data_IF_731567722069
#
_entry.id   IF_731567722069
#
_cell.length_a   1.000
_cell.length_b   1.000
_cell.length_c   1.000
_cell.angle_alpha   90.00
_cell.angle_beta   90.00
_cell.angle_gamma   90.00
#
_symmetry.space_group_name_H-M   'P 1'
#
loop_
_entity.id
_entity.type
_entity.pdbx_description
1 polymer ?
#
# COMPACT_ATOMS: atom_id res chain seq x y z
N UNK A 1 -81.81 -5.57 32.23
CA UNK A 1 -80.07 -5.39 31.97
C UNK A 1 -78.68 -5.01 32.68
N UNK A 2 -77.97 -5.82 32.79
CA UNK A 2 -76.67 -5.45 33.33
C UNK A 2 -76.24 -6.91 34.17
N UNK A 3 -75.70 -7.75 33.49
CA UNK A 3 -74.82 -8.92 33.61
C UNK A 3 -73.92 -8.25 32.96
N UNK A 4 -72.59 -7.88 33.49
CA UNK A 4 -70.98 -7.62 32.52
C UNK A 4 -69.93 -6.87 33.08
N UNK A 5 -69.88 -6.95 34.24
CA UNK A 5 -68.54 -5.89 34.65
C UNK A 5 -67.84 -6.89 35.35
N UNK A 6 -68.27 -8.30 35.83
CA UNK A 6 -67.34 -8.98 36.49
C UNK A 6 -66.38 -9.67 36.14
N UNK A 7 -66.92 -10.19 34.82
CA UNK A 7 -65.62 -11.00 34.12
C UNK A 7 -64.57 -10.19 33.66
N UNK A 8 -64.09 -8.60 33.61
CA UNK A 8 -63.46 -7.83 32.73
C UNK A 8 -61.92 -7.43 33.97
N UNK A 9 -62.45 -7.63 34.71
CA UNK A 9 -61.73 -7.35 35.96
C UNK A 9 -60.86 -8.41 36.05
N UNK A 10 -61.04 -9.88 36.32
CA UNK A 10 -60.80 -11.38 36.16
C UNK A 10 -59.62 -11.37 34.87
N UNK A 11 -59.35 -11.31 33.78
CA UNK A 11 -58.37 -11.54 32.91
C UNK A 11 -57.81 -9.98 32.88
N UNK A 12 -57.54 -8.84 33.27
CA UNK A 12 -56.69 -7.80 33.33
C UNK A 12 -55.75 -8.22 34.10
N UNK A 13 -56.64 -8.60 35.35
CA UNK A 13 -55.41 -9.34 36.99
C UNK A 13 -54.62 -10.22 36.15
N UNK A 14 -55.24 -11.28 35.34
CA UNK A 14 -53.94 -12.60 35.04
C UNK A 14 -53.48 -12.24 33.72
N UNK A 15 -53.87 -11.00 32.89
CA UNK A 15 -52.58 -10.83 32.21
C UNK A 15 -51.64 -9.86 32.64
N UNK A 16 -51.57 -9.05 33.82
CA UNK A 16 -50.94 -8.34 34.08
C UNK A 16 -49.63 -8.72 35.40
N UNK A 17 -50.08 -10.27 35.95
CA UNK A 17 -49.36 -11.06 36.36
C UNK A 17 -48.40 -11.82 35.69
N UNK A 18 -49.55 -12.46 34.54
CA UNK A 18 -47.94 -12.77 32.94
C UNK A 18 -47.44 -12.14 32.64
N UNK A 19 -47.80 -10.49 32.48
CA UNK A 19 -46.54 -9.96 31.99
C UNK A 19 -45.35 -9.43 33.03
N UNK A 20 -45.95 -9.52 34.28
CA UNK A 20 -44.66 -9.45 35.52
C UNK A 20 -43.95 -11.18 35.35
N UNK A 21 -44.39 -12.25 34.94
CA UNK A 21 -43.95 -13.50 35.14
C UNK A 21 -42.63 -13.29 34.22
N UNK A 22 -43.18 -12.65 32.81
CA UNK A 22 -42.22 -12.79 31.37
C UNK A 22 -41.09 -11.37 31.83
N UNK A 23 -41.67 -9.92 32.41
CA UNK A 23 -40.92 -9.40 33.13
C UNK A 23 -39.82 -10.20 33.80
N UNK A 24 -40.18 -10.61 34.80
CA UNK A 24 -39.04 -11.61 35.81
C UNK A 24 -38.49 -12.50 34.93
N UNK A 25 -38.87 -13.44 34.46
CA UNK A 25 -38.27 -14.16 33.22
C UNK A 25 -37.17 -13.43 32.33
N UNK A 26 -37.76 -12.40 31.70
CA UNK A 26 -36.37 -11.49 30.76
C UNK A 26 -35.44 -10.59 31.95
N UNK A 27 -36.23 -10.47 33.18
CA UNK A 27 -34.63 -9.81 34.33
C UNK A 27 -33.79 -11.13 34.83
N UNK A 28 -33.93 -12.67 34.84
CA UNK A 28 -33.85 -13.79 35.01
C UNK A 28 -33.08 -14.12 34.42
N UNK A 29 -32.91 -14.15 32.87
CA UNK A 29 -32.46 -14.12 31.65
C UNK A 29 -31.56 -13.12 31.09
N UNK A 30 -30.81 -12.10 32.25
CA UNK A 30 -30.19 -11.07 32.09
C UNK A 30 -28.76 -12.11 32.80
N UNK A 31 -28.30 -12.85 32.19
CA UNK A 31 -27.34 -13.45 32.27
C UNK A 31 -25.94 -12.49 32.13
N UNK A 32 -25.51 -12.12 33.78
CA UNK A 32 -24.62 -10.99 33.72
C UNK A 32 -23.31 -11.14 32.71
N UNK A 33 -23.56 -11.33 31.46
CA UNK A 33 -22.00 -11.05 30.60
C UNK A 33 -21.23 -9.91 30.67
N UNK A 34 -20.68 -9.49 32.01
CA UNK A 34 -19.65 -9.12 32.04
C UNK A 34 -18.45 -9.31 31.41
N UNK A 35 -17.64 -8.70 30.74
CA UNK A 35 -16.45 -9.09 29.94
C UNK A 35 -15.45 -8.97 31.17
N UNK A 36 -14.97 -10.14 31.71
CA UNK A 36 -14.20 -9.97 32.23
C UNK A 36 -12.56 -10.03 32.11
N UNK A 37 -11.99 -9.28 32.88
CA UNK A 37 -10.03 -9.36 32.84
C UNK A 37 -9.57 -10.18 33.34
N UNK A 38 -9.13 -11.24 32.77
CA UNK A 38 -8.28 -12.38 32.82
C UNK A 38 -6.89 -11.83 32.90
N UNK A 39 -6.61 -11.99 33.54
CA UNK A 39 -4.60 -12.03 33.60
C UNK A 39 -4.19 -13.27 33.68
N UNK A 40 -2.93 -13.69 33.11
CA UNK A 40 -2.71 -15.29 32.97
C UNK A 40 -0.58 -14.64 32.82
N UNK A 41 -0.32 -15.37 33.93
CA UNK A 41 0.99 -15.97 34.03
C UNK A 41 2.16 -16.60 33.31
N UNK A 42 1.13 -17.58 32.56
CA UNK A 42 2.04 -18.93 32.34
C UNK A 42 0.95 -19.76 31.04
N UNK A 43 2.23 -19.86 30.07
CA UNK A 43 1.61 -20.55 29.17
C UNK A 43 0.11 -21.46 29.15
N UNK A 44 0.41 -22.46 30.08
CA UNK A 44 -1.30 -23.30 30.61
C UNK A 44 -2.34 -22.35 30.88
N UNK A 45 -2.43 -21.17 31.82
CA UNK A 45 -3.23 -20.53 32.34
C UNK A 45 -3.59 -19.81 30.95
N UNK A 46 -3.24 -19.19 29.88
CA UNK A 46 -3.00 -18.80 28.61
C UNK A 46 -4.15 -19.63 27.64
N UNK A 47 -3.74 -20.82 27.60
CA UNK A 47 -4.45 -21.81 26.94
C UNK A 47 -5.93 -21.95 27.33
N UNK A 48 -5.66 -21.86 28.54
CA UNK A 48 -7.09 -22.58 29.35
C UNK A 48 -7.77 -20.97 29.15
N UNK A 49 -7.35 -20.04 29.60
CA UNK A 49 -7.98 -19.06 29.22
C UNK A 49 -8.69 -18.63 27.67
N UNK A 50 -8.13 -18.79 27.06
CA UNK A 50 -8.58 -18.50 25.80
C UNK A 50 -9.50 -19.78 25.39
N UNK A 51 -9.62 -21.24 26.56
CA UNK A 51 -10.15 -22.01 25.49
C UNK A 51 -11.75 -21.57 26.51
N UNK A 52 -11.66 -20.78 27.77
CA UNK A 52 -12.82 -20.56 28.29
C UNK A 52 -13.48 -19.49 28.44
N UNK A 53 -12.68 -18.57 27.61
CA UNK A 53 -13.32 -17.19 27.61
C UNK A 53 -14.58 -17.19 27.08
N UNK A 54 -15.56 -15.82 26.92
CA UNK A 54 -16.50 -15.39 26.56
C UNK A 54 -16.29 -14.59 25.37
N UNK A 55 -17.05 -14.24 24.62
CA UNK A 55 -16.95 -13.18 23.74
C UNK A 55 -17.34 -11.75 24.72
N UNK A 56 -16.07 -11.17 24.35
CA UNK A 56 -16.35 -9.60 25.29
C UNK A 56 -14.90 -9.36 26.05
N UNK A 57 -14.96 -10.82 26.62
CA UNK A 57 -13.37 -11.38 27.54
C UNK A 57 -11.84 -10.28 27.31
N UNK A 58 -11.36 -9.84 28.22
CA UNK A 58 -9.66 -9.39 28.01
C UNK A 58 -9.02 -10.13 28.76
N UNK A 59 -8.18 -10.72 27.82
CA UNK A 59 -6.81 -11.54 28.45
C UNK A 59 -5.74 -10.99 28.54
N UNK A 60 -5.08 -10.72 29.85
CA UNK A 60 -3.90 -9.80 29.81
C UNK A 60 -2.85 -10.87 30.18
N UNK A 61 -1.81 -10.39 29.55
CA UNK A 61 -0.64 -11.36 29.56
C UNK A 61 0.61 -10.56 30.88
N UNK A 62 0.93 -11.36 31.59
CA UNK A 62 2.25 -10.64 32.44
C UNK A 62 3.17 -11.04 31.54
N UNK A 63 3.95 -9.76 32.11
CA UNK A 63 5.78 -10.30 31.30
C UNK A 63 6.35 -11.82 31.75
N UNK A 64 6.36 -12.26 30.37
CA UNK A 64 7.06 -13.52 30.56
C UNK A 64 7.12 -13.81 28.62
N UNK A 65 7.55 -15.40 28.70
CA UNK A 65 7.34 -16.44 27.29
C UNK A 65 6.65 -17.28 27.42
N UNK A 66 5.35 -17.20 26.64
CA UNK A 66 4.46 -17.93 26.17
C UNK A 66 3.96 -19.11 25.24
N UNK A 67 4.56 -20.67 25.12
CA UNK A 67 4.85 -21.25 24.31
C UNK A 67 3.86 -21.03 22.83
N UNK A 68 3.49 -21.07 21.98
CA UNK A 68 2.62 -20.85 20.89
C UNK A 68 2.38 -22.52 19.83
N UNK A 69 2.23 -22.34 19.11
CA UNK A 69 0.56 -22.05 18.78
C UNK A 69 -0.37 -21.89 19.48
N UNK A 70 -0.95 -20.44 19.16
CA UNK A 70 -1.90 -20.14 20.10
C UNK A 70 -3.49 -20.09 18.95
N UNK A 71 -4.63 -20.04 19.71
CA UNK A 71 -5.74 -20.48 19.00
C UNK A 71 -6.61 -19.68 19.02
N UNK A 72 -7.46 -18.58 18.70
CA UNK A 72 -8.61 -17.40 19.11
C UNK A 72 -10.09 -17.92 18.46
N UNK A 73 -10.94 -18.45 19.48
CA UNK A 73 -12.00 -19.27 19.22
C UNK A 73 -13.03 -18.41 19.40
N UNK A 74 -12.74 -17.45 20.20
CA UNK A 74 -13.89 -16.74 20.81
C UNK A 74 -13.40 -14.85 20.44
N UNK A 75 -14.41 -13.93 20.38
CA UNK A 75 -14.25 -12.92 20.25
C UNK A 75 -13.42 -11.94 21.32
N UNK A 76 -12.30 -11.77 21.96
CA UNK A 76 -11.73 -11.47 22.81
C UNK A 76 -10.63 -10.19 22.88
N UNK A 77 -10.07 -9.58 23.39
CA UNK A 77 -9.30 -9.06 23.15
C UNK A 77 -8.39 -9.76 24.06
N UNK A 78 -6.96 -10.02 23.60
CA UNK A 78 -5.42 -10.46 23.83
C UNK A 78 -4.63 -9.45 23.85
N UNK A 79 -4.22 -9.05 24.67
CA UNK A 79 -2.99 -8.22 25.30
C UNK A 79 -2.01 -8.13 26.43
N UNK A 80 -0.98 -7.19 26.24
CA UNK A 80 0.15 -7.11 27.09
C UNK A 80 0.01 -6.16 27.67
N UNK A 81 -0.10 -5.62 28.87
CA UNK A 81 0.80 -4.61 29.68
C UNK A 81 2.45 -4.14 29.76
N UNK A 82 2.95 -5.43 29.41
CA UNK A 82 4.83 -5.44 29.73
C UNK A 82 5.24 -6.10 28.66
N UNK A 83 6.69 -6.66 28.93
CA UNK A 83 7.37 -7.60 27.52
C UNK A 83 7.10 -9.12 27.96
N UNK A 84 5.89 -9.29 27.09
CA UNK A 84 5.05 -10.05 27.31
C UNK A 84 5.83 -11.22 25.49
N UNK A 85 6.19 -12.45 25.40
CA UNK A 85 7.02 -12.92 24.36
C UNK A 85 6.16 -14.04 23.87
N UNK A 86 5.27 -14.03 23.04
CA UNK A 86 4.52 -15.36 22.33
C UNK A 86 5.59 -16.13 21.28
N UNK A 87 6.31 -17.33 22.15
CA UNK A 87 7.15 -18.11 21.15
C UNK A 87 6.60 -19.22 20.21
N UNK A 88 6.26 -19.05 18.66
CA UNK A 88 6.00 -20.47 18.21
C UNK A 88 6.60 -21.49 18.06
N UNK A 89 7.44 -21.70 18.19
CA UNK A 89 8.64 -23.04 18.19
C UNK A 89 9.11 -23.20 16.66
N UNK A 90 9.11 -22.04 15.96
CA UNK A 90 9.84 -22.23 14.38
C UNK A 90 8.38 -23.16 13.56
N UNK A 91 7.59 -23.21 14.03
CA UNK A 91 6.92 -24.04 13.44
C UNK A 91 4.85 -23.82 13.31
N UNK A 92 4.66 -23.48 12.16
CA UNK A 92 3.50 -22.80 11.60
C UNK A 92 2.87 -21.13 12.34
N UNK A 93 2.04 -21.04 12.24
CA UNK A 93 1.57 -19.57 12.76
C UNK A 93 1.69 -19.74 13.94
N UNK A 94 1.73 -18.37 14.73
CA UNK A 94 2.11 -17.96 15.90
C UNK A 94 0.79 -17.64 16.62
N UNK A 95 -0.21 -16.99 16.34
CA UNK A 95 -1.74 -16.88 16.63
C UNK A 95 -2.62 -17.30 15.27
N UNK A 96 -3.73 -17.96 15.32
CA UNK A 96 -4.56 -18.43 14.47
C UNK A 96 -5.75 -17.71 14.91
N UNK A 97 -6.36 -17.04 14.48
CA UNK A 97 -7.75 -16.34 14.52
C UNK A 97 -8.99 -16.88 13.92
N UNK A 98 -9.82 -17.36 14.61
CA UNK A 98 -11.14 -18.08 14.03
C UNK A 98 -11.94 -17.28 14.65
N UNK A 99 -12.73 -16.19 14.92
CA UNK A 99 -13.10 -14.98 15.47
C UNK A 99 -13.40 -14.03 15.10
N UNK A 100 -14.43 -13.09 14.71
CA UNK A 100 -14.87 -11.62 14.32
C UNK A 100 -14.21 -10.76 15.77
N UNK A 101 -13.77 -9.74 15.60
CA UNK A 101 -13.83 -8.63 16.65
C UNK A 101 -13.50 -9.04 17.15
N UNK A 102 -11.79 -9.46 17.12
CA UNK A 102 -10.49 -9.96 17.80
C UNK A 102 -9.50 -8.65 17.88
N UNK A 103 -9.33 -8.15 19.07
CA UNK A 103 -8.26 -7.53 19.27
C UNK A 103 -6.83 -8.15 19.97
N UNK A 104 -5.96 -7.98 18.79
CA UNK A 104 -3.97 -8.12 19.45
C UNK A 104 -3.47 -6.87 19.48
N UNK A 105 -2.82 -6.90 20.41
CA UNK A 105 -2.43 -5.42 21.00
C UNK A 105 -0.97 -5.77 21.66
N UNK A 106 -0.01 -4.94 21.84
CA UNK A 106 1.15 -4.91 22.79
C UNK A 106 1.98 -5.95 23.32
N UNK A 107 1.58 -7.01 22.14
CA UNK A 107 2.57 -8.43 22.12
C UNK A 107 4.14 -8.43 21.04
N UNK A 108 4.75 -9.10 22.16
CA UNK A 108 5.95 -9.35 21.23
C UNK A 108 5.63 -11.07 20.42
N UNK A 109 5.97 -11.26 18.80
CA UNK A 109 5.45 -12.19 18.47
C UNK A 109 6.80 -12.67 18.01
N UNK A 110 6.84 -14.01 17.80
CA UNK A 110 8.49 -14.21 17.48
C UNK A 110 8.47 -15.92 16.42
N UNK A 111 9.29 -16.08 15.83
CA UNK A 111 9.67 -17.73 15.90
C UNK A 111 8.34 -18.50 15.55
N UNK A 112 7.69 -17.69 14.03
CA UNK A 112 6.89 -18.55 13.62
C UNK A 112 7.76 -19.51 12.51
N UNK A 113 7.11 -20.17 12.01
CA UNK A 113 7.02 -21.03 10.32
C UNK A 113 7.50 -20.22 9.57
N UNK A 114 7.85 -20.82 8.61
CA UNK A 114 7.73 -20.24 6.97
C UNK A 114 7.21 -20.81 5.56
N UNK A 115 6.52 -21.68 5.83
CA UNK A 115 5.95 -22.02 4.69
C UNK A 115 4.73 -21.43 4.74
N UNK A 116 4.94 -20.98 3.20
CA UNK A 116 4.08 -19.81 1.87
C UNK A 116 2.75 -20.96 1.75
N UNK A 117 2.69 -22.42 1.96
CA UNK A 117 1.73 -23.01 0.93
C UNK A 117 0.91 -22.99 2.86
N UNK A 118 1.65 -23.60 3.80
CA UNK A 118 0.72 -23.57 4.96
C UNK A 118 0.46 -22.53 5.57
N UNK A 119 0.40 -21.19 4.86
CA UNK A 119 0.15 -19.84 5.54
C UNK A 119 0.66 -19.41 6.85
N UNK A 120 2.07 -19.88 7.06
CA UNK A 120 2.99 -19.05 8.29
C UNK A 120 2.95 -18.29 8.67
N UNK A 121 2.58 -17.53 9.68
CA UNK A 121 2.35 -15.93 9.70
C UNK A 121 2.39 -15.97 11.15
N UNK A 122 3.07 -14.66 11.74
CA UNK A 122 3.17 -14.19 13.68
C UNK A 122 1.77 -14.09 13.48
N UNK A 123 0.63 -13.53 13.13
CA UNK A 123 -0.53 -13.59 13.09
C UNK A 123 -1.52 -13.87 11.90
N UNK A 124 -2.18 -15.20 12.15
CA UNK A 124 -3.04 -15.58 10.57
C UNK A 124 -4.72 -15.19 11.45
N UNK A 125 -5.65 -14.56 10.52
CA UNK A 125 -6.77 -14.11 10.55
C UNK A 125 -7.47 -15.49 9.32
N UNK A 126 -8.22 -16.19 9.87
CA UNK A 126 -8.89 -17.51 8.84
C UNK A 126 -10.08 -16.56 8.67
N UNK A 127 -10.55 -17.21 6.96
CA UNK A 127 -12.23 -16.10 5.98
C UNK A 127 -12.93 -16.19 7.24
N UNK A 128 -13.49 -15.28 6.78
CA UNK A 128 -14.98 -14.77 7.54
C UNK A 128 -15.08 -14.43 8.67
N UNK A 129 -13.94 -13.80 9.09
CA UNK A 129 -13.57 -13.23 10.56
C UNK A 129 -13.47 -11.88 10.25
N UNK A 130 -14.36 -11.27 10.64
CA UNK A 130 -14.33 -9.62 10.19
C UNK A 130 -14.27 -8.44 11.32
N UNK A 131 -13.56 -7.44 11.40
CA UNK A 131 -13.77 -6.55 12.39
C UNK A 131 -12.54 -6.57 13.36
N UNK A 132 -11.48 -6.89 12.91
CA UNK A 132 -9.67 -7.61 13.63
C UNK A 132 -9.39 -6.09 14.01
N UNK A 133 -8.61 -6.01 15.01
CA UNK A 133 -7.72 -5.06 15.78
C UNK A 133 -6.69 -5.55 15.86
N UNK A 134 -5.53 -5.31 14.92
CA UNK A 134 -3.99 -5.58 15.34
C UNK A 134 -3.07 -4.62 15.41
N UNK A 135 -2.56 -4.08 16.61
CA UNK A 135 -1.78 -3.40 16.84
C UNK A 135 -1.15 -2.99 18.10
N UNK A 136 0.37 -2.10 17.73
CA UNK A 136 1.01 -1.95 18.90
C UNK A 136 1.95 -3.34 19.18
N UNK A 137 2.06 -4.90 18.08
CA UNK A 137 2.84 -5.59 18.48
C UNK A 137 4.37 -5.40 17.78
N UNK A 138 5.00 -5.94 18.31
CA UNK A 138 6.37 -6.38 17.67
C UNK A 138 6.59 -7.81 16.92
N UNK A 139 6.81 -7.96 16.14
CA UNK A 139 6.58 -9.55 15.12
C UNK A 139 8.07 -9.55 14.41
N UNK A 140 8.92 -11.05 14.67
CA UNK A 140 10.12 -11.04 13.89
C UNK A 140 9.84 -12.31 13.77
N UNK A 141 9.99 -12.56 12.59
CA UNK A 141 9.91 -14.32 11.86
C UNK A 141 10.28 -14.18 10.48
N UNK A 142 10.22 -15.19 10.07
CA UNK A 142 10.67 -15.92 8.41
C UNK A 142 9.30 -15.73 7.56
N UNK A 143 7.82 -16.26 7.70
CA UNK A 143 7.24 -16.33 7.17
C UNK A 143 6.22 -15.31 7.03
N UNK A 144 4.85 -14.85 7.04
CA UNK A 144 4.14 -13.69 6.77
C UNK A 144 3.98 -12.83 8.04
N UNK A 145 4.14 -11.93 7.98
CA UNK A 145 4.17 -10.87 9.70
C UNK A 145 2.59 -11.32 9.75
N UNK A 146 1.37 -10.42 9.59
CA UNK A 146 0.10 -10.61 9.78
C UNK A 146 -0.66 -10.93 8.33
N UNK A 147 -1.11 -11.78 8.33
CA UNK A 147 -2.41 -12.39 6.84
C UNK A 147 -3.50 -12.19 7.45
N UNK A 148 -4.45 -12.36 6.82
CA UNK A 148 -5.76 -12.26 6.57
C UNK A 148 -6.18 -12.21 5.57
N UNK A 149 -7.26 -13.44 4.50
CA UNK A 149 -8.00 -13.92 4.04
C UNK A 149 -9.55 -13.85 4.05
N UNK A 150 -10.05 -13.49 2.57
CA UNK A 150 -11.57 -13.58 2.63
C UNK A 150 -12.52 -12.74 3.68
N UNK A 151 -12.01 -11.19 4.32
CA UNK A 151 -12.60 -10.88 5.32
C UNK A 151 -12.73 -9.53 5.22
N UNK A 152 -13.89 -8.69 5.98
CA UNK A 152 -13.97 -7.59 5.90
C UNK A 152 -13.80 -6.33 7.14
N UNK A 153 -12.97 -5.02 7.15
CA UNK A 153 -12.89 -4.16 8.18
C UNK A 153 -11.92 -4.60 8.63
N UNK A 154 -11.17 -5.26 9.11
CA UNK A 154 -9.52 -5.59 9.22
C UNK A 154 -9.00 -3.98 9.62
N UNK A 155 -8.18 -3.31 10.48
CA UNK A 155 -7.51 -2.65 11.12
C UNK A 155 -5.92 -3.12 11.87
N UNK A 156 -5.16 -2.93 10.80
CA UNK A 156 -3.97 -2.94 11.35
C UNK A 156 -2.65 -1.60 11.58
N UNK A 157 -2.19 -1.54 12.81
CA UNK A 157 -1.58 -0.13 13.32
C UNK A 157 -0.89 -0.26 14.07
N UNK A 158 0.09 0.93 13.90
CA UNK A 158 0.99 0.56 14.74
C UNK A 158 2.11 -0.54 15.29
N UNK A 159 2.22 -0.95 14.40
CA UNK A 159 2.84 -2.48 14.38
C UNK A 159 4.54 -2.61 13.84
N UNK A 160 4.75 -2.85 15.08
CA UNK A 160 6.89 -3.27 14.48
C UNK A 160 7.00 -4.84 13.28
N UNK A 161 7.11 -4.48 12.53
CA UNK A 161 7.58 -6.37 11.60
C UNK A 161 8.50 -6.09 11.02
N UNK A 162 9.54 -7.39 11.54
CA UNK A 162 10.64 -7.34 10.67
C UNK A 162 10.43 -8.44 10.22
N UNK A 163 11.15 -9.31 9.35
CA UNK A 163 11.51 -10.56 8.60
C UNK A 163 12.82 -11.16 8.78
N UNK A 164 13.44 -11.68 7.73
CA UNK A 164 14.60 -12.07 7.81
C UNK A 164 15.51 -12.15 6.53
N UNK A 165 16.23 -11.00 6.98
CA UNK A 165 17.40 -10.70 5.99
C UNK A 165 18.06 -11.94 5.98
N UNK A 166 18.49 -12.88 6.17
CA UNK A 166 19.23 -13.89 5.64
C UNK A 166 18.67 -14.84 4.85
N UNK A 167 17.21 -14.76 4.64
CA UNK A 167 16.63 -15.32 3.45
C UNK A 167 16.43 -14.48 1.97
N UNK A 168 16.42 -15.30 0.96
CA UNK A 168 16.41 -15.03 -0.21
C UNK A 168 15.26 -14.00 -0.27
N UNK A 169 15.04 -12.85 -1.04
CA UNK A 169 13.69 -11.80 -0.66
C UNK A 169 12.77 -12.55 -0.78
N UNK A 170 12.35 -13.61 -2.42
CA UNK A 170 11.39 -14.37 -2.63
C UNK A 170 11.01 -15.57 -1.71
N UNK A 171 11.91 -16.18 -0.87
CA UNK A 171 11.52 -16.75 0.25
C UNK A 171 11.01 -16.43 1.49
N UNK A 172 11.13 -14.92 1.65
CA UNK A 172 10.55 -14.22 2.79
C UNK A 172 9.24 -14.31 2.73
N UNK A 173 8.35 -13.90 3.79
CA UNK A 173 6.86 -13.56 3.97
C UNK A 173 6.84 -12.60 3.67
N UNK A 174 5.41 -11.45 3.55
CA UNK A 174 5.01 -10.33 3.45
C UNK A 174 4.99 -9.69 5.01
N UNK A 175 4.91 -8.49 4.93
CA UNK A 175 4.56 -8.13 6.45
C UNK A 175 2.74 -8.13 6.85
N UNK A 176 2.48 -7.32 5.82
CA UNK A 176 1.08 -7.40 6.08
C UNK A 176 0.36 -8.30 4.24
N UNK A 177 -0.14 -9.84 4.83
CA UNK A 177 -0.68 -9.94 3.56
C UNK A 177 -1.94 -10.21 4.07
N UNK A 178 -2.72 -9.31 2.81
CA UNK A 178 -3.88 -9.70 2.19
C UNK A 178 -4.68 -9.89 1.00
N UNK A 179 -5.87 -11.27 0.93
CA UNK A 179 -5.85 -11.72 -0.06
C UNK A 179 -7.63 -11.46 0.07
N UNK A 180 -8.13 -11.35 -0.87
CA UNK A 180 -9.87 -10.51 -1.04
C UNK A 180 -10.69 -10.12 0.05
N UNK A 181 -10.18 -8.65 0.70
CA UNK A 181 -10.22 -8.16 1.83
C UNK A 181 -10.92 -6.47 1.66
N UNK A 182 -12.23 -6.23 1.90
CA UNK A 182 -12.73 -5.29 1.94
C UNK A 182 -12.39 -4.60 3.19
N UNK A 183 -12.38 -3.05 2.47
CA UNK A 183 -12.19 -1.80 4.24
C UNK A 183 -10.96 -1.92 5.15
N UNK A 184 -9.86 -2.89 4.78
CA UNK A 184 -8.83 -2.54 5.32
C UNK A 184 -8.16 -1.23 5.62
N UNK A 185 -8.09 -0.88 6.94
CA UNK A 185 -7.05 0.04 7.74
C UNK A 185 -5.79 -0.21 7.75
N UNK A 186 -4.59 0.34 7.03
CA UNK A 186 -3.25 -0.27 7.67
C UNK A 186 -2.14 1.31 7.58
N UNK A 187 -1.51 1.67 8.39
CA UNK A 187 -1.71 2.62 9.31
C UNK A 187 -0.73 2.59 10.41
N UNK A 188 0.60 3.40 10.23
CA UNK A 188 2.32 4.32 10.94
C UNK A 188 2.54 2.51 11.40
N UNK A 189 2.54 1.61 10.77
CA UNK A 189 3.60 0.20 10.85
C UNK A 189 4.88 0.93 10.16
N UNK A 190 5.75 0.01 11.15
CA UNK A 190 7.45 -0.39 10.50
C UNK A 190 7.40 -0.89 9.76
N UNK A 191 7.71 -1.40 8.80
CA UNK A 191 7.42 -2.87 8.12
C UNK A 191 9.58 -2.91 7.47
N UNK A 192 10.34 -3.90 7.89
CA UNK A 192 11.49 -4.28 6.90
C UNK A 192 11.65 -5.68 6.93
N UNK A 193 12.69 -6.32 6.18
CA UNK A 193 13.52 -7.48 6.34
C UNK A 193 12.47 -8.80 5.49
N UNK A 194 11.17 -8.21 4.93
CA UNK A 194 10.07 -8.99 4.58
C UNK A 194 10.34 -8.95 2.86
N UNK A 195 9.51 -9.44 2.26
CA UNK A 195 8.90 -9.82 1.11
C UNK A 195 8.87 -8.27 0.63
N UNK A 196 7.33 -8.53 0.49
CA UNK A 196 6.85 -7.18 0.54
C UNK A 196 6.20 -6.23 1.61
N UNK A 197 5.94 -5.04 1.61
CA UNK A 197 5.85 -4.58 3.23
C UNK A 197 4.29 -4.71 3.47
N UNK A 198 3.19 -4.21 2.50
CA UNK A 198 1.90 -4.51 2.69
C UNK A 198 1.45 -4.71 1.44
N UNK A 199 0.84 -6.60 0.94
CA UNK A 199 0.57 -6.52 -0.28
C UNK A 199 -0.83 -7.07 -0.34
N UNK A 200 -1.54 -6.53 -1.02
CA UNK A 200 -3.06 -6.51 -0.97
C UNK A 200 -3.31 -7.14 -2.42
N UNK A 201 -4.32 -8.23 -2.55
CA UNK A 201 -4.92 -9.01 -3.19
C UNK A 201 -5.99 -9.32 -3.38
N UNK A 202 -7.40 -9.24 -4.96
CA UNK A 202 -8.35 -8.77 -4.99
C UNK A 202 -9.17 -8.46 -3.91
N UNK A 203 -8.96 -7.56 -3.06
CA UNK A 203 -9.54 -6.59 -2.40
C UNK A 203 -10.36 -5.10 -2.53
N UNK A 204 -10.26 -4.55 -1.96
CA UNK A 204 -11.01 -3.15 -1.96
C UNK A 204 -11.21 -2.62 -1.19
N UNK A 205 -11.46 -1.27 -1.55
CA UNK A 205 -11.94 -0.02 -0.43
C UNK A 205 -10.43 -0.08 1.01
N UNK A 206 -9.65 -0.61 0.61
CA UNK A 206 -8.39 -0.26 1.59
C UNK A 206 -7.85 1.12 1.84
N UNK A 207 -7.37 1.33 2.67
CA UNK A 207 -6.69 2.86 3.46
C UNK A 207 -5.48 2.00 3.75
N UNK A 208 -3.96 2.54 3.30
CA UNK A 208 -2.95 2.46 3.54
C UNK A 208 -2.10 3.70 3.61
N UNK A 209 -1.91 4.39 4.76
CA UNK A 209 -1.22 5.33 5.14
C UNK A 209 -0.29 5.53 6.61
N UNK A 210 0.32 6.18 6.50
CA UNK A 210 1.59 6.72 7.34
C UNK A 210 2.46 5.57 7.79
N UNK A 211 2.71 4.91 6.68
CA UNK A 211 3.67 3.50 6.68
C UNK A 211 5.17 4.21 6.46
N UNK A 212 6.23 3.25 7.56
CA UNK A 212 7.47 3.25 7.19
C UNK A 212 7.89 2.01 6.96
N UNK A 213 8.10 2.05 5.46
CA UNK A 213 8.62 0.67 4.41
C UNK A 213 10.28 0.33 4.00
N UNK A 214 10.93 -0.31 4.53
CA UNK A 214 12.58 0.07 4.08
C UNK A 214 12.85 -1.79 4.51
N UNK A 215 14.35 -1.68 3.27
CA UNK A 215 14.84 -2.89 3.24
C UNK A 215 13.88 -4.01 2.69
N UNK A 216 13.02 -4.29 1.64
CA UNK A 216 12.26 -5.14 1.07
C UNK A 216 12.20 -4.98 -0.23
N UNK A 217 11.48 -5.67 -0.97
CA UNK A 217 11.60 -6.03 -2.33
C UNK A 217 9.92 -4.89 -2.97
N UNK A 218 9.16 -4.67 -2.58
CA UNK A 218 8.06 -3.67 -2.56
C UNK A 218 7.52 -2.84 -1.17
N UNK A 219 7.49 -1.85 -1.46
CA UNK A 219 6.79 -0.82 0.02
C UNK A 219 5.53 -1.47 0.09
N UNK A 220 4.35 -1.01 -1.05
CA UNK A 220 3.38 -1.54 -1.24
C UNK A 220 2.82 -2.01 -2.34
N UNK A 221 2.10 -3.22 -2.41
CA UNK A 221 1.62 -3.90 -3.82
C UNK A 221 0.35 -4.50 -3.66
N UNK A 222 -0.04 -3.68 -4.84
CA UNK A 222 -1.92 -3.14 -5.20
C UNK A 222 -1.61 -4.47 -6.37
N UNK A 223 -2.21 -5.60 -6.21
CA UNK A 223 -2.23 -7.03 -7.61
C UNK A 223 -4.13 -6.96 -7.34
N UNK A 224 -4.88 -6.76 -8.52
CA UNK A 224 -6.07 -6.87 -9.10
C UNK A 224 -7.40 -6.36 -7.84
N UNK A 225 -6.14 -4.91 -7.51
CA UNK A 225 -7.47 -4.43 -6.42
C UNK A 225 -8.27 -3.11 -6.99
N UNK A 226 -9.51 -2.35 -6.29
CA UNK A 226 -10.09 -1.69 -6.69
C UNK A 226 -10.84 -0.63 -5.70
N UNK A 227 -10.70 0.50 -5.89
CA UNK A 227 -11.05 1.50 -4.88
C UNK A 227 -10.40 2.27 -3.85
N UNK A 228 -9.07 1.44 -3.73
CA UNK A 228 -8.24 2.20 -2.71
C UNK A 228 -7.69 3.31 -2.80
N UNK A 229 -6.63 3.63 -1.52
CA UNK A 229 -6.37 4.94 -1.30
C UNK A 229 -4.93 4.30 -0.66
N UNK A 230 -3.88 4.87 -1.11
CA UNK A 230 -2.92 5.02 -0.67
C UNK A 230 -2.21 5.89 -0.46
N UNK A 231 -1.59 7.24 0.81
CA UNK A 231 -1.23 8.13 1.63
C UNK A 231 -0.14 8.75 2.44
N UNK A 232 0.35 8.99 2.46
CA UNK A 232 1.58 9.76 3.18
C UNK A 232 2.08 8.53 3.81
N UNK A 233 2.47 7.81 3.14
CA UNK A 233 3.61 6.46 3.42
C UNK A 233 5.58 7.15 3.19
N UNK A 234 6.27 6.46 3.83
CA UNK A 234 7.65 6.52 3.43
C UNK A 234 7.99 5.08 2.80
N UNK A 235 8.71 4.97 1.43
CA UNK A 235 9.37 3.64 1.35
C UNK A 235 10.89 3.90 0.53
N UNK A 236 11.85 3.26 1.26
CA UNK A 236 13.42 3.50 0.99
C UNK A 236 13.97 2.31 1.39
N UNK A 237 15.25 2.37 0.27
CA UNK A 237 16.21 1.15 0.14
C UNK A 237 15.62 -0.25 0.47
N UNK A 238 14.41 0.45 -1.08
CA UNK A 238 13.68 -1.22 -1.45
C UNK A 238 14.20 -1.21 -2.96
N UNK A 239 13.73 -2.45 -3.44
CA UNK A 239 13.57 -2.90 -5.08
C UNK A 239 12.80 -1.50 -5.79
N UNK A 240 11.34 -1.53 -5.52
CA UNK A 240 10.49 -1.02 -5.78
C UNK A 240 9.54 -0.68 -5.10
N UNK A 241 8.99 1.06 -5.01
CA UNK A 241 8.57 1.30 -4.29
C UNK A 241 6.93 0.96 -3.74
N UNK A 242 6.37 2.00 -4.96
CA UNK A 242 4.77 1.32 -5.12
C UNK A 242 4.55 0.36 -6.23
N UNK A 243 4.05 -0.47 -6.15
CA UNK A 243 3.98 -1.37 -7.10
C UNK A 243 2.10 -1.55 -7.28
N UNK A 244 1.54 -0.84 -8.30
CA UNK A 244 -0.07 -0.91 -8.64
C UNK A 244 -0.31 -1.91 -9.87
N UNK A 245 -0.65 -3.13 -9.92
CA UNK A 245 -0.26 -3.80 -11.25
C UNK A 245 -2.11 -4.62 -10.95
N UNK A 246 -2.70 -4.47 -12.34
CA UNK A 246 -3.91 -4.87 -12.82
C UNK A 246 -5.03 -4.33 -12.25
N UNK A 247 -4.91 -3.10 -11.27
CA UNK A 247 -5.73 -2.59 -10.24
C UNK A 247 -6.78 -1.81 -10.68
N UNK A 248 -7.46 -0.85 -10.63
CA UNK A 248 -8.26 0.38 -10.82
C UNK A 248 -8.94 1.25 -9.98
N UNK A 249 -8.66 2.30 -10.36
CA UNK A 249 -9.38 3.77 -9.08
C UNK A 249 -8.35 3.52 -8.05
N UNK A 250 -7.14 3.44 -8.05
CA UNK A 250 -6.25 3.81 -6.77
C UNK A 250 -5.93 5.34 -6.71
N UNK A 251 -6.13 5.75 -5.48
CA UNK A 251 -5.66 7.00 -5.54
C UNK A 251 -4.37 7.10 -4.87
N UNK A 252 -3.40 7.04 -5.15
CA UNK A 252 -1.90 7.39 -4.50
C UNK A 252 -1.31 8.81 -4.14
N UNK A 253 -0.90 9.31 -3.35
CA UNK A 253 -1.38 10.38 -3.12
C UNK A 253 -0.05 10.90 -1.85
N UNK A 254 1.00 11.88 -2.13
CA UNK A 254 1.83 12.46 -0.57
C UNK A 254 2.83 11.75 -0.69
N UNK A 255 2.69 10.21 -0.65
CA UNK A 255 3.67 9.15 -0.09
C UNK A 255 5.07 9.82 -0.88
N UNK A 256 6.09 8.76 -0.51
CA UNK A 256 7.60 9.45 -0.65
C UNK A 256 8.20 8.04 -0.92
N UNK A 257 8.88 8.02 -1.40
CA UNK A 257 9.88 6.98 -2.24
C UNK A 257 11.61 7.55 -2.53
N UNK A 258 12.22 6.98 -2.26
CA UNK A 258 13.35 7.35 -2.30
C UNK A 258 14.97 6.18 -2.30
N UNK A 259 15.97 6.08 -3.01
CA UNK A 259 17.03 4.84 -2.75
C UNK A 259 16.37 3.79 -3.21
N UNK A 260 15.12 3.66 -4.45
CA UNK A 260 14.93 2.49 -4.85
C UNK A 260 15.31 2.13 -6.02
N UNK A 261 15.99 0.56 -6.19
CA UNK A 261 16.72 0.26 -6.72
C UNK A 261 15.49 -0.02 -8.34
N UNK A 262 14.69 -0.18 -8.70
CA UNK A 262 14.23 -0.70 -10.22
C UNK A 262 12.75 0.69 -10.69
N UNK A 263 12.05 0.49 -9.52
CA UNK A 263 11.33 2.23 -10.00
C UNK A 263 10.58 2.63 -8.49
N UNK A 264 9.76 3.78 -8.56
CA UNK A 264 9.62 4.36 -6.99
C UNK A 264 8.02 4.54 -7.34
N UNK A 265 7.13 4.32 -8.29
CA UNK A 265 6.09 3.97 -8.36
C UNK A 265 5.99 3.23 -9.93
N UNK A 266 5.27 2.00 -9.92
CA UNK A 266 4.93 0.96 -10.94
C UNK A 266 3.35 1.14 -11.24
N UNK A 267 3.04 1.62 -12.64
CA UNK A 267 1.77 1.52 -12.75
C UNK A 267 1.30 0.30 -14.13
N UNK A 268 1.80 -1.25 -13.74
CA UNK A 268 1.53 -2.06 -14.54
C UNK A 268 -0.47 -2.79 -14.67
N UNK A 269 -0.69 -2.00 -15.78
CA UNK A 269 -1.76 -2.44 -16.38
C UNK A 269 -3.25 -1.56 -15.35
N UNK A 270 -2.85 -0.64 -15.14
CA UNK A 270 -3.62 -0.17 -14.17
C UNK A 270 -4.25 0.65 -14.66
N UNK A 271 -5.79 0.79 -13.91
CA UNK A 271 -6.55 2.12 -15.06
C UNK A 271 -7.54 2.88 -14.22
N UNK A 272 -7.84 4.16 -14.53
CA UNK A 272 -8.73 5.00 -13.90
C UNK A 272 -8.19 5.40 -12.71
N UNK A 273 -6.68 5.31 -12.31
CA UNK A 273 -6.46 6.09 -11.05
C UNK A 273 -5.68 7.17 -10.53
N UNK A 274 -5.79 7.87 -9.70
CA UNK A 274 -4.70 9.37 -9.50
C UNK A 274 -3.65 8.76 -8.96
N UNK A 275 -2.58 9.28 -9.68
CA UNK A 275 -1.30 9.14 -8.95
C UNK A 275 -1.01 11.03 -8.51
N UNK A 276 -0.59 11.46 -7.54
CA UNK A 276 -1.08 12.82 -7.42
C UNK A 276 0.13 13.04 -6.41
N UNK A 277 0.76 14.39 -5.93
CA UNK A 277 1.36 15.06 -5.01
C UNK A 277 2.51 14.12 -4.40
N UNK A 278 2.94 12.89 -5.22
CA UNK A 278 4.22 12.22 -4.68
C UNK A 278 5.54 12.38 -4.69
N UNK A 279 6.30 12.20 -4.18
CA UNK A 279 7.94 12.51 -4.04
C UNK A 279 8.76 11.18 -4.37
N UNK A 280 9.41 11.18 -5.40
CA UNK A 280 10.16 9.86 -5.91
C UNK A 280 11.08 10.25 -6.39
N UNK A 281 12.04 10.55 -5.24
CA UNK A 281 13.74 10.58 -5.83
C UNK A 281 14.48 9.39 -5.46
N UNK A 282 15.84 9.81 -6.42
CA UNK A 282 17.10 8.89 -6.20
C UNK A 282 16.64 7.37 -6.52
N UNK A 283 15.96 7.28 -7.22
CA UNK A 283 15.60 5.93 -8.08
C UNK A 283 16.93 5.42 -8.86
N UNK A 284 17.67 4.56 -8.76
CA UNK A 284 18.90 4.52 -9.58
C UNK A 284 19.18 2.87 -9.75
N UNK A 285 19.45 2.46 -10.23
CA UNK A 285 20.18 0.82 -10.71
C UNK A 285 21.62 1.26 -10.90
N UNK A 286 22.25 0.92 -9.67
CA UNK A 286 23.78 0.69 -9.18
C UNK A 286 24.48 -0.58 -9.83
N UNK A 287 23.93 -1.40 -10.44
CA UNK A 287 24.49 -2.66 -10.78
C UNK A 287 25.46 -1.91 -11.34
N UNK A 288 26.71 -2.80 -11.46
CA UNK A 288 27.98 -2.42 -12.49
C UNK A 288 27.97 -2.86 -13.72
N UNK A 289 27.35 -3.78 -13.82
CA UNK A 289 26.44 -4.40 -15.36
C UNK A 289 25.01 -3.98 -15.60
N UNK A 290 25.03 -2.48 -16.03
CA UNK A 290 24.20 -1.95 -17.30
C UNK A 290 23.34 -2.19 -17.76
N UNK A 291 22.25 -3.26 -17.87
CA UNK A 291 21.44 -3.89 -18.81
C UNK A 291 20.74 -2.85 -19.04
N UNK A 292 20.44 -2.55 -20.35
CA UNK A 292 18.78 -2.24 -20.84
C UNK A 292 17.48 -2.55 -20.63
N UNK A 293 17.05 -1.34 -19.94
CA UNK A 293 15.16 -1.51 -19.38
C UNK A 293 15.49 -1.91 -17.87
N UNK A 294 16.98 -2.13 -17.03
CA UNK A 294 17.02 -2.45 -16.06
C UNK A 294 17.38 -0.86 -15.08
N UNK A 295 17.21 0.08 -15.85
CA UNK A 295 17.46 1.55 -15.45
C UNK A 295 16.51 1.99 -13.99
N UNK A 296 17.02 2.65 -13.24
CA UNK A 296 16.02 2.97 -11.84
C UNK A 296 15.11 3.91 -12.57
N UNK A 297 14.02 3.39 -12.62
CA UNK A 297 12.30 4.56 -12.77
C UNK A 297 11.16 5.35 -12.08
N UNK A 298 11.76 6.55 -11.74
CA UNK A 298 10.67 7.40 -10.90
C UNK A 298 9.50 7.19 -11.51
N UNK A 299 8.61 6.89 -12.43
CA UNK A 299 7.39 6.26 -12.79
C UNK A 299 7.63 5.38 -13.99
N UNK A 300 7.30 4.10 -13.48
CA UNK A 300 6.97 3.10 -14.70
C UNK A 300 5.74 2.80 -15.47
N UNK A 301 5.27 3.03 -16.22
CA UNK A 301 3.80 2.84 -16.64
C UNK A 301 4.05 2.19 -17.90
N UNK A 302 2.92 0.55 -17.85
CA UNK A 302 3.39 -0.72 -18.54
C UNK A 302 2.34 -1.32 -18.58
N UNK A 303 1.73 -0.56 -19.83
CA UNK A 303 0.26 -0.74 -20.10
C UNK A 303 -0.70 0.06 -19.35
N UNK A 304 -0.42 0.63 -19.00
CA UNK A 304 -1.43 1.13 -17.86
C UNK A 304 -2.34 2.48 -18.27
N UNK A 305 -3.65 2.81 -18.60
CA UNK A 305 -4.66 3.61 -19.15
C UNK A 305 -5.31 3.99 -18.88
N UNK A 306 -5.68 5.42 -19.01
CA UNK A 306 -6.64 6.32 -18.21
C UNK A 306 -6.48 6.66 -17.26
N UNK A 307 -5.07 7.03 -16.64
CA UNK A 307 -4.96 7.48 -15.21
C UNK A 307 -4.65 8.87 -15.27
N UNK A 308 -4.58 9.80 -14.27
CA UNK A 308 -4.00 10.58 -14.35
C UNK A 308 -2.90 10.71 -13.29
N UNK A 309 -1.80 11.51 -13.84
CA UNK A 309 -0.56 11.31 -13.16
C UNK A 309 -0.44 13.05 -12.57
N UNK A 310 -0.35 13.86 -11.80
CA UNK A 310 -0.71 15.39 -11.42
C UNK A 310 -0.02 15.84 -10.43
N UNK A 311 0.79 16.78 -10.10
CA UNK A 311 1.43 17.25 -9.47
C UNK A 311 2.42 16.59 -8.28
N UNK A 312 3.19 15.48 -9.21
CA UNK A 312 4.18 14.36 -8.65
C UNK A 312 5.65 15.13 -8.62
N UNK A 313 6.28 15.32 -8.10
CA UNK A 313 7.86 15.31 -8.26
C UNK A 313 8.51 13.64 -8.85
N UNK A 314 9.31 14.22 -9.57
CA UNK A 314 9.96 12.99 -10.40
C UNK A 314 11.90 13.62 -10.02
N UNK A 315 12.69 13.02 -9.29
CA UNK A 315 13.82 14.08 -9.43
C UNK A 315 14.72 12.86 -8.99
N UNK A 316 16.50 13.21 -9.83
CA UNK A 316 17.41 12.70 -9.41
C UNK A 316 17.16 11.15 -9.92
N UNK A 317 16.77 10.39 -10.93
CA UNK A 317 16.54 9.31 -11.03
C UNK A 317 17.15 8.82 -12.54
N UNK A 318 17.53 7.69 -12.79
CA UNK A 318 18.10 7.23 -13.97
C UNK A 318 17.19 7.65 -15.03
N UNK A 319 15.62 7.35 -14.70
CA UNK A 319 14.75 8.16 -15.69
C UNK A 319 13.68 8.19 -15.06
N UNK A 320 13.22 9.73 -15.53
CA UNK A 320 11.91 10.25 -14.60
C UNK A 320 10.46 9.72 -15.00
N UNK A 321 10.05 9.13 -16.01
CA UNK A 321 9.01 8.66 -16.64
C UNK A 321 9.81 7.72 -18.09
N UNK A 322 8.98 6.06 -17.56
CA UNK A 322 9.51 5.62 -18.65
C UNK A 322 7.89 4.92 -18.69
N UNK A 323 7.57 4.73 -19.97
CA UNK A 323 6.36 4.12 -20.93
C UNK A 323 6.72 3.49 -21.78
N UNK A 324 5.90 1.79 -21.32
CA UNK A 324 6.25 0.82 -22.55
C UNK A 324 5.00 0.09 -22.74
N UNK A 325 5.26 -0.59 -23.82
CA UNK A 325 4.24 -1.69 -24.12
C UNK A 325 2.76 -0.61 -24.09
N UNK A 326 2.48 0.56 -24.60
CA UNK A 326 1.21 1.25 -24.34
C UNK A 326 0.83 2.12 -23.30
N UNK A 327 -0.20 2.27 -23.08
CA UNK A 327 -0.39 3.92 -22.07
C UNK A 327 -0.39 5.03 -22.43
N UNK A 328 -0.86 4.89 -23.53
CA UNK A 328 -1.45 6.17 -24.72
C UNK A 328 -3.06 6.01 -23.56
N UNK A 329 -3.17 7.69 -23.27
CA UNK A 329 -4.83 7.87 -22.54
C UNK A 329 -4.10 8.33 -21.08
N UNK A 330 -3.02 8.22 -20.79
CA UNK A 330 -2.81 8.92 -19.35
C UNK A 330 -2.72 10.06 -19.39
N UNK A 331 -3.32 10.97 -18.40
CA UNK A 331 -2.77 12.65 -18.81
C UNK A 331 -1.99 12.91 -17.36
N UNK A 332 -0.90 13.59 -17.92
CA UNK A 332 0.40 13.80 -17.27
C UNK A 332 0.98 15.44 -17.61
N UNK A 333 0.00 16.40 -16.48
CA UNK A 333 0.27 17.49 -16.18
C UNK A 333 0.64 17.93 -14.89
N UNK A 334 1.38 19.37 -14.79
CA UNK A 334 1.56 19.81 -13.75
C UNK A 334 2.33 18.95 -12.86
N UNK A 335 3.44 18.29 -13.10
CA UNK A 335 3.94 16.87 -12.56
C UNK A 335 5.79 18.20 -12.69
N UNK A 336 6.64 17.50 -12.07
CA UNK A 336 8.20 17.98 -11.84
C UNK A 336 9.21 17.27 -12.07
N UNK A 337 9.98 17.01 -13.30
CA UNK A 337 11.40 16.41 -13.62
C UNK A 337 11.89 16.90 -13.54
N UNK A 338 12.61 16.77 -12.36
CA UNK A 338 14.07 17.29 -12.38
C UNK A 338 15.12 16.61 -11.95
N UNK A 339 16.35 16.97 -13.00
CA UNK A 339 17.54 16.25 -13.28
C UNK A 339 17.80 14.84 -12.83
N UNK A 340 16.82 13.78 -13.49
CA UNK A 340 16.66 12.74 -14.01
C UNK A 340 17.98 12.63 -14.99
N UNK A 341 18.96 11.44 -15.27
CA UNK A 341 19.68 11.34 -16.17
C UNK A 341 19.15 11.53 -17.72
N UNK A 342 17.80 10.75 -18.00
CA UNK A 342 16.93 10.64 -18.66
C UNK A 342 15.22 11.32 -18.08
N UNK A 343 14.53 12.35 -18.63
CA UNK A 343 13.70 13.11 -18.09
C UNK A 343 12.57 11.60 -18.61
N UNK A 344 12.49 11.24 -19.46
CA UNK A 344 11.24 10.84 -20.30
C UNK A 344 11.98 9.30 -21.11
N UNK A 345 11.39 8.11 -20.92
CA UNK A 345 11.66 7.29 -21.96
C UNK A 345 10.50 6.92 -22.66
N UNK A 346 9.50 7.11 -23.19
CA UNK A 346 8.30 6.77 -24.44
C UNK A 346 8.41 5.80 -25.35
N UNK A 347 8.55 4.28 -25.37
CA UNK A 347 8.71 3.64 -26.25
C UNK A 347 7.12 3.30 -26.83
N UNK A 348 6.99 4.13 -27.86
CA UNK A 348 5.58 4.27 -29.17
C UNK A 348 5.51 5.21 -30.18
N UNK A 349 4.76 5.54 -31.26
CA UNK A 349 4.59 5.69 -32.03
C UNK A 349 3.24 6.85 -32.66
N UNK A 350 2.99 7.46 -31.63
CA UNK A 350 1.99 8.04 -31.26
C UNK A 350 2.59 9.57 -30.63
N UNK A 351 2.11 10.70 -31.00
CA UNK A 351 2.41 12.08 -30.68
C UNK A 351 1.50 12.21 -28.99
N UNK A 352 2.19 12.44 -27.87
CA UNK A 352 1.47 12.73 -26.67
C UNK A 352 1.54 14.08 -26.53
N UNK A 353 0.16 14.70 -26.06
CA UNK A 353 0.50 15.73 -25.39
C UNK A 353 0.66 15.64 -24.08
N UNK A 354 1.69 16.24 -23.33
CA UNK A 354 1.73 16.25 -21.91
C UNK A 354 1.09 17.63 -21.47
N UNK A 355 0.36 18.49 -21.57
CA UNK A 355 -0.14 19.65 -20.88
C UNK A 355 -2.34 18.82 -21.05
N UNK A 356 -2.71 19.82 -19.47
CA UNK A 356 -4.26 20.06 -19.88
C UNK A 356 -4.51 21.65 -19.66
N UNK A 357 -5.44 21.79 -20.44
CA UNK A 357 -6.26 22.97 -20.24
C UNK A 357 -5.06 24.35 -20.28
N UNK A 358 -3.64 24.44 -21.35
CA UNK A 358 -2.87 25.66 -20.77
C UNK A 358 -1.79 25.65 -19.47
N UNK A 359 -1.81 24.21 -19.59
CA UNK A 359 -0.65 24.12 -18.17
C UNK A 359 -0.52 22.34 -18.72
N UNK A 360 1.11 22.88 -18.41
CA UNK A 360 2.35 21.15 -18.76
C UNK A 360 2.76 21.14 -17.48
N UNK A 361 3.81 20.50 -17.52
CA UNK A 361 4.68 20.14 -16.42
C UNK A 361 6.11 21.02 -16.35
N UNK A 362 6.61 20.72 -15.48
CA UNK A 362 7.82 21.71 -14.92
C UNK A 362 9.25 20.82 -15.49
N UNK A 363 10.24 21.20 -16.03
CA UNK A 363 11.12 20.52 -16.61
C UNK A 363 12.78 20.94 -15.95
N UNK A 364 13.66 20.75 -15.43
CA UNK A 364 14.85 20.92 -15.27
C UNK A 364 15.80 21.34 -16.42
N UNK A 365 15.37 20.97 -17.33
CA UNK A 365 16.22 21.03 -18.23
C UNK A 365 15.39 22.17 -19.60
N UNK A 366 14.26 22.93 -19.12
CA UNK A 366 13.65 23.49 -19.99
C UNK A 366 13.97 25.21 -20.06
N UNK A 367 14.78 25.65 -21.09
CA UNK A 367 15.33 26.97 -21.43
C UNK A 367 14.45 27.95 -22.16
N UNK A 368 13.00 27.52 -22.08
CA UNK A 368 12.09 29.06 -22.45
C UNK A 368 12.03 30.43 -21.90
N UNK A 369 11.25 30.84 -22.29
CA UNK A 369 10.96 32.12 -21.77
C UNK A 369 9.24 32.48 -21.56
N UNK A 370 8.69 32.93 -20.68
CA UNK A 370 7.29 33.35 -21.15
C UNK A 370 7.16 34.35 -20.05
N UNK A 371 5.82 35.36 -20.20
CA UNK A 371 5.34 36.75 -19.53
C UNK A 371 5.09 35.95 -18.17
N UNK A 372 5.50 37.08 -17.15
CA UNK A 372 5.60 36.91 -16.33
C UNK A 372 4.13 36.34 -14.87
N UNK A 373 2.91 36.34 -15.94
CA UNK A 373 1.90 36.52 -14.72
C UNK A 373 1.43 35.05 -14.80
N UNK A 374 1.36 33.94 -15.71
CA UNK A 374 1.22 32.83 -16.15
C UNK A 374 1.88 31.60 -15.75
N UNK A 375 3.27 31.67 -15.60
CA UNK A 375 4.55 30.73 -15.17
C UNK A 375 4.25 29.80 -16.12
N UNK A 376 4.26 29.96 -17.36
CA UNK A 376 4.05 29.24 -18.63
C UNK A 376 4.89 29.35 -19.57
N UNK A 377 6.17 28.52 -19.97
CA UNK A 377 6.93 29.07 -21.07
C UNK A 377 6.06 29.17 -22.70
N UNK A 378 6.90 30.08 -23.36
CA UNK A 378 6.04 30.39 -24.84
C UNK A 378 6.83 29.66 -26.00
N UNK A 379 7.28 28.60 -26.05
CA UNK A 379 7.45 27.38 -26.83
C UNK A 379 7.50 26.15 -25.79
N UNK A 380 6.83 25.07 -27.18
CA UNK A 380 6.33 23.93 -26.61
C UNK A 380 8.13 23.23 -26.39
N UNK A 381 8.01 21.91 -25.17
CA UNK A 381 9.22 21.27 -24.20
C UNK A 381 9.01 19.95 -25.24
N UNK A 382 9.88 19.32 -25.65
CA UNK A 382 9.56 17.90 -26.44
C UNK A 382 10.85 16.79 -25.10
N UNK A 383 10.37 16.38 -24.69
CA UNK A 383 11.48 15.63 -23.71
C UNK A 383 12.19 14.58 -24.20
N UNK A 384 11.29 13.91 -25.33
CA UNK A 384 12.18 13.02 -26.16
C UNK A 384 11.03 12.98 -27.45
N UNK A 385 12.47 12.64 -28.59
CA UNK A 385 12.19 12.48 -30.15
C UNK A 385 12.90 11.31 -30.74
N UNK A 386 12.67 11.05 -32.18
CA UNK A 386 13.15 10.19 -32.34
C UNK A 386 14.63 9.78 -32.63
N UNK A 387 15.66 10.76 -32.49
CA UNK A 387 17.44 10.46 -32.10
C UNK A 387 17.01 10.20 -30.71
N UNK A 388 16.18 10.62 -29.68
CA UNK A 388 16.60 9.63 -28.50
C UNK A 388 16.02 8.06 -28.64
N UNK A 389 15.15 7.99 -29.85
CA UNK A 389 14.82 6.26 -29.69
C UNK A 389 16.42 5.73 -30.29
N UNK A 390 17.08 6.47 -31.32
CA UNK A 390 18.20 6.46 -31.99
C UNK A 390 19.43 6.29 -30.53
N UNK A 391 19.46 6.95 -29.94
CA UNK A 391 20.60 6.91 -28.51
C UNK A 391 20.19 5.08 -27.84
N UNK A 392 18.83 5.06 -27.38
CA UNK A 392 18.12 3.94 -26.84
C UNK A 392 18.55 2.38 -27.77
N UNK A 393 18.71 2.78 -29.47
CA UNK A 393 19.32 1.41 -29.96
C UNK A 393 20.58 1.67 -29.97
N UNK A 394 21.23 2.70 -29.76
CA UNK A 394 22.98 2.72 -29.54
C UNK A 394 23.37 3.25 -28.37
N UNK A 395 23.60 1.87 -26.98
CA UNK A 395 23.37 2.66 -26.04
C UNK A 395 25.28 3.31 -25.93
N UNK A 396 25.75 3.08 -26.89
CA UNK A 396 27.68 2.93 -26.76
C UNK A 396 27.74 4.49 -27.69
N UNK A 397 26.83 4.96 -28.25
CA UNK A 397 26.49 6.64 -28.47
C UNK A 397 26.14 7.65 -27.68
N UNK A 398 25.72 7.25 -26.67
CA UNK A 398 25.43 8.16 -25.26
C UNK A 398 25.75 8.92 -24.89
N UNK A 399 27.58 9.14 -25.19
CA UNK A 399 27.97 10.00 -24.93
C UNK A 399 28.30 11.23 -26.04
N UNK A 400 27.73 10.84 -27.04
CA UNK A 400 27.57 12.28 -28.24
C UNK A 400 26.07 13.08 -27.56
N UNK A 401 25.22 12.41 -26.42
CA UNK A 401 24.00 13.21 -26.58
C UNK A 401 23.99 14.82 -26.16
N UNK A 402 25.56 15.22 -25.48
CA UNK A 402 25.75 16.53 -25.64
C UNK A 402 26.67 17.17 -26.41
N UNK A 403 26.63 16.18 -27.56
CA UNK A 403 27.76 17.08 -28.47
C UNK A 403 26.97 17.90 -29.37
N UNK A 404 27.79 19.22 -30.14
CA UNK A 404 26.86 20.11 -30.45
C UNK A 404 26.49 18.99 -31.83
N UNK A 405 26.69 17.79 -32.57
CA UNK A 405 26.49 17.30 -33.84
C UNK A 405 25.22 16.76 -33.54
N UNK A 406 24.94 16.50 -32.16
CA UNK A 406 22.77 16.38 -31.84
C UNK A 406 22.26 17.44 -31.93
N UNK A 407 22.74 18.29 -31.55
CA UNK A 407 22.11 20.12 -32.09
C UNK A 407 21.52 19.80 -33.56
N UNK A 408 22.83 19.87 -34.40
CA UNK A 408 22.22 19.91 -35.73
C UNK A 408 21.63 18.33 -36.55
N UNK A 409 21.51 17.39 -35.33
CA UNK A 409 20.86 16.53 -36.35
C UNK A 409 19.50 16.88 -36.13
N UNK A 410 19.04 17.27 -34.58
CA UNK A 410 17.65 17.74 -33.93
C UNK A 410 16.96 18.93 -34.89
N UNK A 411 18.31 20.27 -35.26
CA UNK A 411 17.82 20.87 -36.73
C UNK A 411 17.85 20.40 -38.07
N UNK A 412 18.23 19.44 -38.38
CA UNK A 412 17.80 18.93 -39.55
C UNK A 412 16.72 18.23 -39.94
N UNK A 413 16.45 17.44 -38.55
CA UNK A 413 15.08 16.59 -38.79
C UNK A 413 13.95 17.58 -38.41
N UNK A 414 13.85 18.66 -37.69
CA UNK A 414 13.25 19.69 -37.90
C UNK A 414 12.66 20.58 -39.31
N UNK A 415 13.85 19.94 -40.41
CA UNK A 415 13.83 20.83 -41.80
C UNK A 415 12.88 19.69 -42.39
N UNK A 416 13.01 18.54 -42.25
CA UNK A 416 12.65 17.20 -42.97
C UNK A 416 11.16 16.68 -41.83
N UNK A 417 10.72 17.01 -41.95
CA UNK A 417 9.43 16.46 -40.91
C UNK A 417 8.71 15.79 -42.33
N UNK A 418 9.56 14.41 -42.37
CA UNK A 418 8.66 13.29 -43.61
C UNK A 418 8.05 12.42 -43.14
N UNK A 419 7.77 12.12 -42.33
CA UNK A 419 6.95 11.09 -40.87
C UNK A 419 6.36 12.21 -40.22
N UNK A 420 4.65 11.55 -39.85
CA UNK A 420 4.41 11.60 -38.63
C UNK A 420 4.69 11.85 -37.22
N UNK A 421 4.89 13.10 -36.62
CA UNK A 421 5.28 13.36 -35.58
C UNK A 421 5.15 12.31 -34.45
N UNK A 422 5.95 11.88 -33.56
CA UNK A 422 5.67 10.65 -32.13
C UNK A 422 6.58 10.97 -31.32
N UNK A 423 6.20 11.02 -30.59
CA UNK A 423 6.88 11.46 -28.96
C UNK A 423 6.00 11.76 -28.25
N UNK A 424 6.79 12.90 -27.25
CA UNK A 424 5.50 13.52 -26.22
C UNK A 424 6.02 15.04 -26.46
N UNK A 425 5.03 16.12 -26.59
CA UNK A 425 4.83 17.01 -26.29
C UNK A 425 4.47 17.75 -25.30
N UNK A 426 5.22 18.84 -24.67
CA UNK A 426 4.39 20.02 -23.65
C UNK A 426 4.64 20.96 -24.37
N UNK A 427 2.88 21.22 -24.69
CA UNK A 427 2.60 22.68 -25.53
C UNK A 427 2.98 24.05 -24.34
N UNK A 428 2.40 23.74 -23.06
CA UNK A 428 2.60 24.66 -22.21
C UNK A 428 3.33 24.62 -20.90
N UNK A 429 5.10 24.27 -20.98
CA UNK A 429 5.69 23.48 -20.50
C UNK A 429 5.44 25.14 -19.26
N UNK A 430 5.90 24.54 -17.84
CA UNK A 430 5.91 25.34 -16.70
C UNK A 430 7.77 25.79 -16.80
N UNK A 431 7.46 27.49 -15.93
CA UNK A 431 8.94 27.70 -16.11
C UNK A 431 9.51 27.65 -14.37
N UNK A 432 8.79 27.94 -13.66
CA UNK A 432 8.84 27.54 -12.02
C UNK A 432 8.27 26.22 -11.32
N UNK A 433 9.41 25.68 -10.28
CA UNK A 433 8.70 24.11 -9.84
C UNK A 433 7.82 24.87 -8.79
N UNK A 434 7.02 24.06 -8.64
CA UNK A 434 6.08 23.50 -7.76
C UNK A 434 6.96 23.68 -6.18
N UNK A 435 6.52 24.93 -5.82
CA UNK A 435 7.52 25.18 -3.95
C UNK A 435 6.72 24.04 -2.67
N UNK A 436 5.35 23.68 -3.35
CA UNK A 436 5.08 22.66 -2.63
C UNK A 436 5.96 21.73 -2.21
N UNK A 437 7.02 21.11 -2.45
CA UNK A 437 7.82 20.07 -2.67
C UNK A 437 9.33 20.63 -1.99
N UNK A 438 9.43 22.18 -1.96
CA UNK A 438 10.62 22.74 -0.82
C UNK A 438 10.31 22.29 0.59
N UNK A 439 9.40 22.06 1.08
CA UNK A 439 9.10 21.97 2.74
C UNK A 439 8.66 20.53 3.32
#
# INVERSE_FOLDING_TARGET
>A
MNISLLNVVSRASRAAIFRLFILAVTLGYSANNYAENLSVSSTEELKHALTHAKSGDRIILDTGRYQGPLQIHQSIILSSLGDSIIDANGIGSAIKVFAPNVEISGLRIENWGNDHYERDAGILVEPGNHGLRIHNNSLTGNGFGIRADELNDIKIHNNVIVGNSSLYILDRGDGIHLQHVIGAEIWGNTISQVRDGVYLESGSKSKVYANQLFDQQYGIHYMYTTDDEAFDNQSYQVDGGYALMDSKRIYLHRNQVWDAIDFGILLNMTKDSLVKSNRVEQIINRSENQIQGQEGKGIFVYGARDNTIINNRFANNDIGFYMAMGGEGNQVYGNQFIDNFSQVKYVGDVLLEWSQTGRGNYWSGYLGWGHSSDDVGNTAYRPNDNIDKLFWLYPEANFLMDSPIVVVLRWVQSQFEITEPSGIVDSFPLLTPNPAFDY
#
